data_IF_300282460268
#
_entry.id   IF_300282460268
#
_cell.length_a   1.000
_cell.length_b   1.000
_cell.length_c   1.000
_cell.angle_alpha   90.00
_cell.angle_beta   90.00
_cell.angle_gamma   90.00
#
_symmetry.space_group_name_H-M   'P 1'
#
loop_
_entity.id
_entity.type
_entity.pdbx_description
1 polymer ?
#
# COMPACT_ATOMS: atom_id res chain seq x y z
N UNK A 1 -3.12 -5.00 -7.16
CA UNK A 1 -3.99 -4.37 -6.99
C UNK A 1 -4.60 -3.33 -5.86
N UNK A 2 -3.58 -3.11 -5.04
CA UNK A 2 -4.14 -2.39 -3.60
C UNK A 2 -4.20 -1.05 -3.77
N UNK A 3 -2.99 -0.04 -4.96
CA UNK A 3 -3.32 0.80 -4.93
C UNK A 3 -4.39 1.56 -5.85
N UNK A 4 -4.75 0.73 -6.79
CA UNK A 4 -5.72 0.94 -7.44
C UNK A 4 -7.07 0.88 -6.62
N UNK A 5 -7.34 0.35 -5.40
CA UNK A 5 -8.52 0.32 -4.98
C UNK A 5 -8.13 1.24 -4.00
N UNK A 6 -7.31 1.95 -3.40
CA UNK A 6 -7.05 2.90 -2.68
C UNK A 6 -7.30 4.35 -3.01
N UNK A 7 -6.88 4.10 -4.23
CA UNK A 7 -7.46 5.96 -5.00
C UNK A 7 -8.74 5.55 -5.52
N UNK A 8 -9.38 4.69 -5.76
CA UNK A 8 -10.86 4.39 -6.51
C UNK A 8 -11.38 5.29 -5.20
N UNK A 9 -11.29 4.31 -4.49
CA UNK A 9 -12.20 4.61 -2.40
C UNK A 9 -12.23 6.11 -2.44
N UNK A 10 -10.68 7.13 -2.69
CA UNK A 10 -10.07 8.35 -2.26
C UNK A 10 -11.29 9.26 -3.25
N UNK A 11 -11.28 8.63 -4.43
CA UNK A 11 -11.82 9.81 -5.18
C UNK A 11 -13.63 9.39 -5.00
N UNK A 12 -14.22 8.47 -4.62
CA UNK A 12 -15.74 7.75 -4.61
C UNK A 12 -15.85 8.99 -3.32
N UNK A 13 -15.20 8.97 -2.42
CA UNK A 13 -15.19 9.96 -0.94
C UNK A 13 -15.15 11.22 -1.10
N UNK A 14 -13.88 11.39 -2.25
CA UNK A 14 -13.95 13.27 -2.55
C UNK A 14 -14.90 13.82 -3.81
N UNK A 15 -15.62 12.70 -4.24
CA UNK A 15 -16.63 13.44 -5.53
C UNK A 15 -17.84 12.69 -4.92
N UNK A 16 -18.34 12.45 -3.88
CA UNK A 16 -19.19 12.79 -3.48
C UNK A 16 -20.39 11.14 -3.73
N UNK A 17 -19.43 10.37 -4.07
CA UNK A 17 -19.90 9.02 -4.74
C UNK A 17 -20.58 8.27 -3.82
N UNK A 18 -19.96 8.18 -2.24
CA UNK A 18 -19.86 7.15 -1.12
C UNK A 18 -19.48 7.97 -0.45
N UNK A 19 -20.25 8.10 1.33
CA UNK A 19 -19.83 9.21 2.60
C UNK A 19 -17.94 8.82 2.95
N UNK A 20 -17.70 10.12 3.13
CA UNK A 20 -16.41 10.43 2.82
C UNK A 20 -15.66 9.22 3.97
N UNK A 21 -16.46 9.57 5.32
CA UNK A 21 -15.89 8.29 6.42
C UNK A 21 -15.67 7.11 5.90
N UNK A 22 -16.88 6.08 5.43
CA UNK A 22 -16.59 5.04 5.08
C UNK A 22 -15.63 4.49 3.93
N UNK A 23 -15.40 5.96 2.98
CA UNK A 23 -15.05 5.55 1.89
C UNK A 23 -13.31 5.86 2.24
N UNK A 24 -13.02 6.99 3.39
CA UNK A 24 -11.52 6.88 3.92
C UNK A 24 -11.59 5.55 4.45
N UNK A 25 -11.93 5.08 5.52
CA UNK A 25 -11.61 3.57 5.73
C UNK A 25 -11.49 2.60 4.90
N UNK A 26 -12.22 2.55 3.63
CA UNK A 26 -11.74 1.57 3.12
C UNK A 26 -10.54 1.64 2.01
N UNK A 27 -10.02 2.95 1.65
CA UNK A 27 -8.80 3.79 1.31
C UNK A 27 -7.58 3.25 1.94
N UNK A 28 -7.33 3.50 3.73
CA UNK A 28 -6.65 3.04 4.52
C UNK A 28 -6.60 1.66 4.46
N UNK A 29 -7.72 0.53 4.23
CA UNK A 29 -7.62 -0.68 4.29
C UNK A 29 -6.78 -1.52 3.37
N UNK A 30 -6.56 -0.70 1.84
CA UNK A 30 -6.62 -1.00 0.77
C UNK A 30 -4.99 -0.49 0.72
N UNK A 31 -4.66 0.56 1.50
CA UNK A 31 -3.37 1.43 1.75
C UNK A 31 -2.62 -0.29 2.95
N UNK A 32 -3.06 -0.32 3.93
CA UNK A 32 -2.63 -1.05 5.02
C UNK A 32 -2.44 -2.81 4.53
N UNK A 33 -3.20 -3.23 3.70
CA UNK A 33 -2.91 -4.47 2.42
C UNK A 33 -2.09 -4.35 2.08
N UNK A 34 -1.54 -2.93 0.98
CA UNK A 34 -0.51 -2.83 0.58
C UNK A 34 0.64 -3.45 1.80
N UNK A 35 0.67 -2.36 2.76
CA UNK A 35 2.27 -2.56 3.18
C UNK A 35 2.52 -3.94 3.64
N UNK A 36 1.25 -4.62 4.40
CA UNK A 36 1.38 -6.32 5.08
C UNK A 36 1.87 -7.02 3.99
N UNK A 37 2.00 -6.65 3.00
CA UNK A 37 1.71 -7.95 1.10
C UNK A 37 3.61 -7.45 1.12
N UNK A 38 4.01 -6.34 1.49
CA UNK A 38 5.54 -6.26 1.04
C UNK A 38 6.16 -6.42 2.16
N UNK A 39 5.71 -6.24 3.79
CA UNK A 39 6.58 -6.28 4.38
C UNK A 39 6.64 -7.82 5.15
N UNK A 40 5.47 -8.79 5.05
CA UNK A 40 5.35 -10.10 5.87
C UNK A 40 4.79 -11.14 4.25
N UNK A 41 4.43 -10.49 3.41
CA UNK A 41 4.00 -11.00 1.89
C UNK A 41 4.92 -11.78 0.94
N UNK A 42 4.54 -11.71 -0.08
CA UNK A 42 5.06 -12.25 -1.11
C UNK A 42 6.47 -11.11 -1.71
N UNK A 43 6.40 -9.73 -1.26
CA UNK A 43 7.55 -8.77 -1.60
C UNK A 43 8.37 -9.17 -0.61
N UNK A 44 8.44 -9.71 0.63
CA UNK A 44 9.48 -9.82 1.48
C UNK A 44 10.16 -11.49 1.33
N UNK A 45 9.47 -12.18 0.69
CA UNK A 45 10.27 -13.56 -0.16
C UNK A 45 10.56 -13.31 -1.01
N UNK A 46 10.17 -12.20 -2.11
CA UNK A 46 11.06 -11.90 -3.19
C UNK A 46 12.33 -11.07 -3.12
N UNK A 47 12.72 -10.32 -2.50
CA UNK A 47 13.42 -9.51 -2.06
C UNK A 47 14.68 -9.78 -0.98
N UNK A 48 13.95 -11.09 -0.45
CA UNK A 48 15.09 -12.29 0.51
C UNK A 48 16.37 -12.92 -0.20
N UNK A 49 16.03 -13.14 -1.49
CA UNK A 49 16.97 -13.49 -2.49
C UNK A 49 17.94 -12.70 -3.08
N UNK A 50 18.06 -11.64 -3.37
CA UNK A 50 18.33 -10.34 -4.02
C UNK A 50 19.68 -10.13 -3.47
N UNK A 51 20.51 -9.07 -4.25
CA UNK A 51 21.63 -8.24 -3.27
C UNK A 51 21.54 -7.35 -2.54
N UNK A 52 22.31 -6.80 -1.35
CA UNK A 52 22.37 -6.12 -0.21
C UNK A 52 21.99 -4.92 -0.57
N UNK A 53 22.21 -4.92 -1.64
CA UNK A 53 22.31 -2.81 -2.24
C UNK A 53 20.41 -3.01 -2.84
N UNK A 54 19.95 -4.22 -3.34
CA UNK A 54 18.42 -4.23 -3.56
C UNK A 54 17.44 -4.47 -2.71
N UNK A 55 18.19 -5.11 -1.51
CA UNK A 55 17.52 -5.30 -0.21
C UNK A 55 17.06 -3.80 0.73
N UNK A 56 18.32 -2.81 0.76
CA UNK A 56 18.28 -1.71 1.16
C UNK A 56 17.61 -0.61 0.53
N UNK A 57 17.59 -0.65 -1.06
CA UNK A 57 16.61 0.12 -1.86
C UNK A 57 15.23 -0.51 -1.46
N UNK A 58 14.80 -1.66 -1.54
CA UNK A 58 13.27 -2.23 -0.98
C UNK A 58 13.12 -1.62 0.56
N UNK A 59 14.37 -1.82 1.33
CA UNK A 59 13.60 -1.15 2.66
C UNK A 59 13.40 0.43 2.45
N UNK A 60 14.08 1.32 1.69
CA UNK A 60 13.78 2.77 1.49
C UNK A 60 12.46 2.88 1.08
N UNK A 61 12.22 1.80 -0.24
CA UNK A 61 10.52 1.92 -0.94
C UNK A 61 10.15 1.41 -0.08
N UNK A 62 9.88 1.27 0.96
CA UNK A 62 8.86 0.37 2.10
C UNK A 62 8.79 1.66 3.02
N UNK A 63 9.80 2.20 3.21
CA UNK A 63 9.19 3.56 4.16
C UNK A 63 8.50 4.84 3.76
N UNK A 64 8.78 4.93 2.20
CA UNK A 64 8.15 5.57 1.60
C UNK A 64 7.06 5.69 1.37
N UNK A 65 6.21 4.66 1.19
CA UNK A 65 5.05 4.06 1.53
C UNK A 65 4.37 4.16 2.83
N UNK A 66 4.57 4.30 4.04
CA UNK A 66 4.35 4.13 5.31
C UNK A 66 4.41 5.65 5.70
N UNK A 67 5.46 6.41 5.32
CA UNK A 67 5.80 7.53 5.87
C UNK A 67 5.76 8.78 5.20
#
# INVERSE_FOLDING_TARGET
FGSLLMLLFGYAGESGLMPALPAFALGVAFWVYMIYTLWMGEGKEAVSTTSASVQTAYSTMMWIIIV
#
